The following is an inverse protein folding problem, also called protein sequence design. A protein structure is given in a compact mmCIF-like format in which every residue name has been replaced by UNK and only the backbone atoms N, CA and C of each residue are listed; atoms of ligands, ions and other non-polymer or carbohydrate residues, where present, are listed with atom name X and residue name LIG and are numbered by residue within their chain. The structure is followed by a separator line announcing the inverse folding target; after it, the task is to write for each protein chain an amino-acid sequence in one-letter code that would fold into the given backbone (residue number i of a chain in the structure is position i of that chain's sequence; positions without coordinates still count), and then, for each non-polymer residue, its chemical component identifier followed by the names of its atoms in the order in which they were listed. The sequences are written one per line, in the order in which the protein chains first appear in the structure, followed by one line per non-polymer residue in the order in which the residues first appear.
data_IF_941888667066
#
_entry.id   IF_941888667066
#
_cell.length_a   1.000
_cell.length_b   1.000
_cell.length_c   1.000
_cell.angle_alpha   90.00
_cell.angle_beta   90.00
_cell.angle_gamma   90.00
#
_symmetry.space_group_name_H-M   'P 1'
#
loop_
_entity.id
_entity.type
_entity.pdbx_description
1 polymer ?
#
# COMPACT_ATOMS: atom_id res chain seq x y z
N UNK A 1 -66.55 -2.32 -31.91
CA UNK A 1 -65.54 -1.04 -31.87
C UNK A 1 -64.49 -0.42 -32.58
N UNK A 2 -64.94 0.60 -34.15
CA UNK A 2 -63.95 1.09 -34.86
C UNK A 2 -63.58 2.18 -34.35
N UNK A 3 -62.02 2.71 -34.34
CA UNK A 3 -61.47 3.99 -33.83
C UNK A 3 -61.86 4.93 -35.34
N UNK A 4 -62.43 5.49 -35.58
CA UNK A 4 -62.79 6.64 -36.55
C UNK A 4 -61.95 7.47 -36.06
N UNK A 5 -61.07 7.84 -37.86
CA UNK A 5 -60.02 8.31 -38.36
C UNK A 5 -60.22 9.78 -37.75
N UNK A 6 -59.67 10.66 -36.84
CA UNK A 6 -59.11 12.04 -37.05
C UNK A 6 -59.39 12.48 -38.16
N UNK A 7 -60.59 13.12 -38.93
CA UNK A 7 -60.18 13.61 -40.40
C UNK A 7 -59.38 14.98 -40.04
N UNK A 8 -58.54 15.35 -40.68
CA UNK A 8 -57.71 16.62 -40.41
C UNK A 8 -58.45 17.53 -41.12
N UNK A 9 -59.32 18.65 -40.14
CA UNK A 9 -60.18 19.40 -41.20
C UNK A 9 -59.28 20.42 -42.03
N UNK A 10 -59.69 20.38 -43.35
CA UNK A 10 -58.93 20.83 -44.65
C UNK A 10 -58.91 22.04 -44.35
N UNK A 11 -59.90 22.83 -43.80
CA UNK A 11 -59.87 24.16 -44.03
C UNK A 11 -58.93 24.71 -42.58
N UNK A 12 -58.59 23.99 -41.71
CA UNK A 12 -57.62 23.94 -40.79
C UNK A 12 -56.50 23.90 -41.03
N UNK A 13 -56.17 23.13 -41.80
CA UNK A 13 -54.66 22.83 -42.78
C UNK A 13 -54.15 23.87 -43.87
N UNK A 14 -55.30 24.44 -44.54
CA UNK A 14 -55.21 25.75 -45.79
C UNK A 14 -55.19 26.90 -44.14
N UNK A 15 -55.68 27.20 -43.23
CA UNK A 15 -55.29 28.62 -42.75
C UNK A 15 -53.96 28.56 -42.01
N UNK A 16 -53.61 27.52 -41.60
CA UNK A 16 -52.18 26.69 -40.96
C UNK A 16 -51.40 27.26 -42.26
N UNK A 17 -51.37 26.86 -43.37
CA UNK A 17 -51.20 27.09 -44.70
C UNK A 17 -50.58 28.63 -45.17
N UNK A 18 -51.76 29.24 -45.06
CA UNK A 18 -51.59 30.90 -45.11
C UNK A 18 -50.82 31.60 -44.37
N UNK A 19 -51.43 30.79 -42.65
CA UNK A 19 -50.40 32.26 -41.54
C UNK A 19 -49.04 31.46 -41.66
N UNK A 20 -48.36 30.36 -42.57
CA UNK A 20 -47.20 30.07 -43.10
C UNK A 20 -46.55 30.78 -44.07
N UNK A 21 -47.37 31.02 -44.82
CA UNK A 21 -47.15 31.82 -46.20
C UNK A 21 -47.23 33.30 -46.01
N UNK A 22 -47.98 34.04 -44.88
CA UNK A 22 -47.12 34.99 -44.15
C UNK A 22 -46.89 35.67 -43.88
N UNK A 23 -45.87 34.41 -42.78
CA UNK A 23 -44.82 34.72 -41.86
C UNK A 23 -43.45 34.79 -42.46
N UNK A 24 -43.98 33.88 -43.73
CA UNK A 24 -42.82 33.73 -44.63
C UNK A 24 -42.43 34.67 -45.86
N UNK A 25 -43.58 35.32 -46.20
CA UNK A 25 -43.41 36.53 -47.12
C UNK A 25 -42.72 38.28 -47.02
N UNK A 26 -42.31 38.14 -45.09
CA UNK A 26 -41.30 39.24 -45.38
C UNK A 26 -40.25 38.65 -44.98
N UNK A 27 -39.26 39.09 -46.44
CA UNK A 27 -38.52 38.99 -46.75
C UNK A 27 -37.12 39.04 -45.41
N UNK A 28 -37.50 40.24 -44.60
CA UNK A 28 -36.69 40.51 -43.11
C UNK A 28 -36.61 39.42 -42.01
N UNK A 29 -37.96 38.82 -42.06
CA UNK A 29 -37.73 37.65 -41.36
C UNK A 29 -36.92 35.91 -41.74
N UNK A 30 -36.91 35.84 -43.16
CA UNK A 30 -35.81 34.71 -43.61
C UNK A 30 -34.58 35.00 -43.31
N UNK A 31 -34.22 36.53 -43.65
CA UNK A 31 -32.62 37.35 -42.86
C UNK A 31 -32.32 37.04 -41.50
N UNK A 32 -33.51 36.77 -40.40
CA UNK A 32 -33.13 36.90 -39.41
C UNK A 32 -33.15 35.44 -39.00
N UNK A 33 -34.14 34.29 -39.71
CA UNK A 33 -33.87 33.33 -39.46
C UNK A 33 -32.66 32.37 -40.03
N UNK A 34 -31.83 33.17 -41.28
CA UNK A 34 -30.65 32.68 -41.84
C UNK A 34 -29.35 33.26 -40.99
N UNK A 35 -29.29 34.23 -40.24
CA UNK A 35 -28.55 34.93 -39.32
C UNK A 35 -28.61 34.01 -37.75
N UNK A 36 -29.59 33.55 -37.61
CA UNK A 36 -29.80 32.58 -36.28
C UNK A 36 -29.37 31.30 -36.33
N UNK A 37 -29.60 30.95 -37.74
CA UNK A 37 -28.95 29.92 -37.83
C UNK A 37 -27.65 29.70 -38.39
N UNK A 38 -27.01 30.90 -39.04
CA UNK A 38 -25.07 30.59 -39.25
C UNK A 38 -24.55 31.49 -37.40
N UNK A 39 -25.31 31.80 -37.11
CA UNK A 39 -24.95 31.81 -35.33
C UNK A 39 -25.08 30.69 -34.61
N UNK A 40 -26.20 29.74 -34.69
CA UNK A 40 -26.22 28.53 -34.15
C UNK A 40 -24.97 27.45 -34.92
N UNK A 41 -24.89 27.99 -35.87
CA UNK A 41 -23.68 26.67 -36.57
C UNK A 41 -22.31 27.35 -36.25
N UNK A 42 -22.44 28.83 -35.59
CA UNK A 42 -20.46 29.00 -35.04
C UNK A 42 -20.60 28.88 -33.51
N UNK A 43 -21.57 29.01 -32.83
CA UNK A 43 -21.77 28.56 -31.31
C UNK A 43 -21.59 27.15 -31.42
N UNK A 44 -22.09 25.89 -32.25
CA UNK A 44 -22.10 24.85 -32.26
C UNK A 44 -20.37 24.60 -32.44
N UNK A 45 -19.74 24.97 -33.93
CA UNK A 45 -18.50 24.89 -33.77
C UNK A 45 -17.66 25.32 -32.55
N UNK A 46 -17.62 26.00 -32.01
CA UNK A 46 -16.90 26.33 -30.83
C UNK A 46 -17.15 25.55 -29.90
N UNK A 47 -18.57 25.37 -29.11
CA UNK A 47 -18.65 24.22 -28.19
C UNK A 47 -18.04 23.15 -28.94
N UNK A 48 -18.45 22.55 -29.99
CA UNK A 48 -17.49 21.28 -30.56
C UNK A 48 -15.98 21.75 -29.74
N UNK A 49 -15.38 22.82 -30.83
CA UNK A 49 -13.81 22.98 -29.77
C UNK A 49 -13.53 22.75 -28.35
N UNK A 50 -14.25 23.18 -28.13
CA UNK A 50 -14.00 23.84 -26.23
C UNK A 50 -14.49 22.01 -25.80
N UNK A 51 -15.29 21.10 -26.48
CA UNK A 51 -15.55 20.06 -25.89
C UNK A 51 -14.13 19.03 -25.99
N UNK A 52 -13.40 19.27 -27.68
CA UNK A 52 -12.48 18.18 -27.79
C UNK A 52 -11.15 19.08 -27.14
N UNK A 53 -11.04 20.19 -26.85
CA UNK A 53 -9.66 20.81 -26.29
C UNK A 53 -9.92 20.24 -24.73
N UNK A 54 -11.42 20.32 -23.91
CA UNK A 54 -11.17 20.01 -22.95
C UNK A 54 -10.59 18.14 -22.53
N UNK A 55 -11.02 17.30 -23.79
CA UNK A 55 -11.16 15.98 -23.70
C UNK A 55 -9.91 15.66 -23.84
N UNK A 56 -9.26 16.20 -24.34
CA UNK A 56 -7.57 16.33 -24.66
C UNK A 56 -7.09 16.75 -23.64
N UNK A 57 -7.26 17.86 -22.91
CA UNK A 57 -6.79 18.01 -21.88
C UNK A 57 -6.85 17.35 -20.58
N UNK A 58 -8.10 16.06 -20.43
CA UNK A 58 -8.66 15.11 -19.98
C UNK A 58 -7.60 13.92 -19.88
N UNK A 59 -7.05 13.37 -21.01
CA UNK A 59 -6.48 12.50 -21.67
C UNK A 59 -4.96 12.33 -20.90
N UNK A 60 -4.36 13.85 -21.15
CA UNK A 60 -3.15 14.56 -20.79
C UNK A 60 -2.71 14.14 -19.66
N UNK A 61 -3.69 14.96 -18.66
CA UNK A 61 -3.77 14.25 -17.02
C UNK A 61 -4.47 13.15 -16.80
N UNK A 62 -5.04 12.20 -17.56
CA UNK A 62 -4.46 10.85 -16.68
C UNK A 62 -3.68 10.30 -17.26
N UNK A 63 -3.24 10.10 -18.70
CA UNK A 63 -1.82 9.95 -18.70
C UNK A 63 -0.38 10.19 -17.25
N UNK A 64 -0.51 11.33 -17.28
CA UNK A 64 -0.16 11.63 -16.10
C UNK A 64 -0.01 10.91 -14.95
N UNK A 65 -0.89 11.26 -14.43
CA UNK A 65 -1.66 9.85 -13.43
C UNK A 65 -1.08 8.86 -13.51
N UNK A 66 -1.08 8.16 -14.65
CA UNK A 66 -0.63 6.61 -14.58
C UNK A 66 0.98 7.00 -14.59
N UNK A 67 1.47 7.89 -14.92
CA UNK A 67 3.04 7.69 -14.75
C UNK A 67 3.32 7.68 -13.44
N UNK A 68 2.79 9.01 -12.62
CA UNK A 68 3.12 9.28 -11.93
C UNK A 68 2.52 7.97 -10.64
N UNK A 69 1.36 7.38 -10.59
CA UNK A 69 1.55 5.62 -10.06
C UNK A 69 2.05 4.71 -10.61
N UNK A 70 2.77 4.51 -11.61
CA UNK A 70 4.05 3.80 -12.08
C UNK A 70 5.76 4.16 -11.51
N UNK A 71 5.86 5.42 -10.82
CA UNK A 71 7.13 6.13 -10.32
C UNK A 71 6.73 5.78 -8.98
N UNK A 72 5.52 5.65 -8.30
CA UNK A 72 5.49 5.60 -6.66
C UNK A 72 4.94 3.93 -6.57
N UNK A 73 4.59 3.20 -7.22
CA UNK A 73 5.27 2.06 -7.20
C UNK A 73 6.68 1.41 -7.22
N UNK A 74 7.65 2.00 -7.92
CA UNK A 74 8.71 1.90 -8.52
C UNK A 74 9.83 2.58 -6.91
N UNK A 75 8.89 3.96 -6.49
CA UNK A 75 10.11 4.76 -5.36
C UNK A 75 9.66 3.48 -4.08
N UNK A 76 8.38 2.99 -3.71
CA UNK A 76 8.10 1.66 -2.33
C UNK A 76 8.80 1.03 -2.48
N UNK A 77 9.11 0.28 -3.92
CA UNK A 77 9.83 -0.84 -4.29
C UNK A 77 11.43 -0.72 -3.54
N UNK A 78 11.92 0.53 -4.28
CA UNK A 78 13.14 0.71 -3.56
C UNK A 78 13.57 1.36 -2.12
N UNK A 79 12.44 1.88 -1.38
CA UNK A 79 12.40 2.27 0.15
C UNK A 79 12.27 0.87 0.39
N UNK A 80 11.48 -0.17 0.22
CA UNK A 80 11.31 -1.22 0.77
C UNK A 80 12.45 -2.29 0.91
N UNK A 81 13.57 -2.61 -0.26
CA UNK A 81 14.54 -2.78 -0.97
C UNK A 81 15.71 -2.30 0.12
N UNK A 82 16.07 -0.71 0.63
CA UNK A 82 16.39 -0.22 1.56
C UNK A 82 16.29 -0.75 3.01
N UNK A 83 15.24 -0.72 3.57
CA UNK A 83 14.72 -0.98 4.58
C UNK A 83 15.37 -2.49 5.08
N UNK A 84 15.23 -2.96 4.04
CA UNK A 84 15.93 -4.49 4.46
C UNK A 84 17.23 -4.65 4.13
N UNK A 85 17.93 -4.14 3.71
CA UNK A 85 19.10 -3.67 3.37
C UNK A 85 19.94 -2.97 4.77
N UNK A 86 19.44 -1.89 5.47
CA UNK A 86 19.47 -1.08 6.65
C UNK A 86 19.59 -2.37 7.86
N UNK A 87 18.08 -3.40 7.97
CA UNK A 87 17.74 -4.15 8.76
C UNK A 87 18.92 -5.34 9.18
N UNK A 88 19.40 -6.02 7.75
CA UNK A 88 20.53 -6.49 7.91
C UNK A 88 21.99 -6.19 8.14
N UNK A 89 22.24 -4.88 7.98
CA UNK A 89 23.28 -4.15 7.90
C UNK A 89 23.52 -4.31 9.43
N UNK A 90 22.38 -3.88 10.25
CA UNK A 90 22.24 -3.17 11.40
C UNK A 90 22.16 -4.83 12.23
N UNK A 91 21.76 -6.22 11.79
CA UNK A 91 21.92 -7.29 12.55
C UNK A 91 23.39 -7.90 11.80
N UNK A 92 24.03 -7.39 10.88
CA UNK A 92 25.19 -7.97 10.39
C UNK A 92 26.99 -6.87 11.99
N UNK A 93 26.16 -5.95 11.68
CA UNK A 93 27.11 -5.27 12.95
C UNK A 93 26.81 -5.81 14.31
N UNK A 94 25.62 -6.29 14.71
CA UNK A 94 25.35 -6.33 16.01
C UNK A 94 25.60 -7.88 16.17
N UNK A 95 25.43 -8.76 15.22
CA UNK A 95 25.43 -10.58 15.81
C UNK A 95 27.26 -10.83 16.50
N UNK A 96 28.37 -9.89 15.24
CA UNK A 96 29.85 -10.04 15.76
C UNK A 96 29.52 -10.30 17.35
N UNK A 97 29.48 -8.73 17.75
CA UNK A 97 29.18 -8.30 19.49
C UNK A 97 28.84 -9.42 19.70
N UNK A 98 27.30 -9.64 19.88
CA UNK A 98 26.92 -10.74 20.22
C UNK A 98 27.77 -12.34 20.81
N UNK A 99 28.21 -12.65 19.65
CA UNK A 99 28.61 -14.35 19.46
C UNK A 99 29.78 -13.79 19.94
N UNK A 100 30.71 -12.75 20.14
CA UNK A 100 32.03 -12.90 21.12
C UNK A 100 31.72 -12.53 22.46
N UNK A 101 30.66 -11.63 23.03
CA UNK A 101 30.11 -12.03 24.83
C UNK A 101 29.69 -13.13 24.76
N UNK A 102 29.40 -13.87 23.43
CA UNK A 102 28.40 -14.95 24.48
C UNK A 102 29.46 -16.53 24.36
N UNK A 103 30.34 -16.49 23.41
CA UNK A 103 31.46 -17.24 23.60
C UNK A 103 32.61 -17.14 24.59
N UNK A 104 32.74 -15.17 24.44
CA UNK A 104 33.33 -14.83 26.10
C UNK A 104 32.67 -15.94 27.75
N UNK A 105 31.50 -15.31 27.51
CA UNK A 105 30.43 -16.14 28.67
C UNK A 105 30.38 -17.51 29.16
N UNK A 106 30.47 -18.07 27.61
CA UNK A 106 30.85 -19.65 27.85
C UNK A 106 31.93 -20.05 28.45
N UNK A 107 32.87 -19.48 27.96
CA UNK A 107 34.59 -20.11 28.33
C UNK A 107 34.79 -19.78 30.21
N UNK A 108 33.77 -18.92 30.60
CA UNK A 108 33.95 -18.79 32.00
C UNK A 108 33.26 -19.26 32.50
N UNK A 109 31.54 -19.48 31.84
CA UNK A 109 31.08 -20.20 32.96
C UNK A 109 30.67 -21.39 33.01
N UNK A 110 31.25 -22.19 31.49
CA UNK A 110 30.86 -23.68 31.08
C UNK A 110 28.92 -23.15 30.73
N UNK A 111 28.83 -22.65 31.11
CA UNK A 111 26.90 -22.48 30.53
C UNK A 111 27.19 -22.60 29.39
N UNK A 112 25.60 -23.19 29.05
CA UNK A 112 25.26 -23.02 27.09
C UNK A 112 23.75 -22.59 27.79
N UNK A 113 22.90 -21.03 27.62
CA UNK A 113 21.68 -20.74 28.17
C UNK A 113 21.00 -21.66 26.68
N UNK A 114 19.79 -21.92 27.31
CA UNK A 114 18.52 -22.21 26.52
C UNK A 114 17.56 -21.33 25.83
N UNK A 115 17.77 -20.96 25.00
CA UNK A 115 16.88 -19.57 23.75
C UNK A 115 15.51 -19.97 23.55
N UNK A 116 15.14 -21.10 23.62
CA UNK A 116 13.92 -21.46 23.39
C UNK A 116 12.83 -21.05 24.29
N UNK A 117 13.28 -20.73 25.28
CA UNK A 117 12.08 -20.43 26.80
C UNK A 117 12.48 -19.05 27.22
N UNK A 118 11.56 -18.25 26.93
CA UNK A 118 11.33 -16.68 27.37
C UNK A 118 10.89 -16.68 28.64
N UNK A 119 10.15 -17.44 29.10
CA UNK A 119 9.70 -16.77 30.68
C UNK A 119 10.76 -17.64 31.23
N UNK A 120 11.86 -18.98 31.66
CA UNK A 120 12.23 -19.22 32.77
C UNK A 120 13.80 -18.87 31.79
N UNK A 121 14.75 -18.73 33.41
CA UNK A 121 16.52 -18.81 32.89
C UNK A 121 16.87 -20.56 33.02
N UNK A 122 16.83 -20.85 31.91
CA UNK A 122 16.83 -22.11 32.00
C UNK A 122 18.06 -22.70 30.92
N UNK A 123 19.06 -23.32 31.05
CA UNK A 123 20.37 -24.00 30.52
C UNK A 123 20.96 -25.31 30.54
N UNK A 124 22.36 -25.30 29.97
CA UNK A 124 22.99 -26.67 30.29
C UNK A 124 24.40 -26.14 30.76
N UNK A 125 24.91 -27.01 31.96
CA UNK A 125 26.07 -26.38 32.27
C UNK A 125 27.24 -27.77 31.89
N UNK A 126 28.33 -27.39 31.29
CA UNK A 126 29.44 -28.23 31.09
C UNK A 126 30.15 -28.21 31.97
N UNK A 127 30.30 -29.53 32.95
CA UNK A 127 31.01 -30.16 34.31
C UNK A 127 32.48 -31.09 33.52
N UNK A 128 33.60 -30.11 33.28
CA UNK A 128 34.66 -31.31 33.55
C UNK A 128 35.28 -32.03 34.74
N UNK A 129 34.80 -33.20 34.66
CA UNK A 129 35.95 -34.42 35.92
C UNK A 129 37.53 -33.72 35.75
N UNK A 130 38.00 -33.06 36.76
CA UNK A 130 39.29 -32.84 36.64
C UNK A 130 40.01 -33.90 36.23
N UNK A 131 41.11 -33.28 34.83
CA UNK A 131 42.45 -33.52 34.40
C UNK A 131 42.55 -34.67 33.62
N UNK A 132 42.12 -35.90 34.39
CA UNK A 132 42.89 -37.27 34.16
C UNK A 132 41.65 -38.47 33.05
N UNK A 133 40.68 -37.77 32.84
CA UNK A 133 39.74 -38.73 31.89
C UNK A 133 39.33 -37.60 30.86
N UNK A 134 39.73 -37.94 29.53
CA UNK A 134 39.49 -36.23 28.77
C UNK A 134 38.23 -36.85 27.98
N UNK A 135 37.30 -37.82 28.27
CA UNK A 135 35.85 -38.38 27.69
C UNK A 135 34.63 -38.18 28.07
N UNK A 136 34.78 -37.92 29.63
CA UNK A 136 33.42 -37.54 29.76
C UNK A 136 32.65 -36.34 30.63
N UNK A 137 31.92 -35.57 29.66
CA UNK A 137 31.63 -34.62 29.50
C UNK A 137 29.92 -34.58 29.73
N UNK A 138 29.49 -34.23 31.18
CA UNK A 138 28.35 -34.29 31.88
C UNK A 138 27.95 -32.97 31.69
N UNK A 139 26.43 -32.78 31.45
CA UNK A 139 25.99 -32.04 30.71
C UNK A 139 24.53 -31.71 32.29
N UNK A 140 24.75 -31.02 32.90
CA UNK A 140 23.88 -30.75 33.53
C UNK A 140 22.31 -29.46 33.49
N UNK A 141 21.15 -29.86 33.47
CA UNK A 141 20.19 -29.06 32.66
C UNK A 141 19.71 -28.52 34.23
N UNK A 142 19.58 -27.05 34.21
CA UNK A 142 18.99 -26.30 34.99
C UNK A 142 17.92 -25.25 34.39
N UNK A 143 17.17 -25.04 35.52
CA UNK A 143 15.94 -23.98 34.99
C UNK A 143 15.28 -23.46 36.75
N UNK A 144 15.35 -21.95 36.11
CA UNK A 144 15.19 -21.40 37.42
C UNK A 144 13.74 -20.61 36.54
N UNK A 145 12.71 -19.92 37.62
CA UNK A 145 11.53 -18.79 37.95
C UNK A 145 11.61 -17.75 38.11
N UNK A 146 11.90 -16.48 37.30
CA UNK A 146 12.23 -15.21 37.62
C UNK A 146 11.33 -14.74 38.14
N UNK A 147 10.14 -15.15 38.28
CA UNK A 147 8.72 -14.44 38.89
C UNK A 147 8.26 -15.49 40.00
N UNK A 148 9.40 -16.35 40.54
CA UNK A 148 9.39 -17.02 41.92
C UNK A 148 10.65 -16.30 42.67
N UNK A 149 11.99 -16.79 41.92
CA UNK A 149 13.15 -16.22 42.68
C UNK A 149 13.70 -15.05 42.39
N UNK A 150 14.22 -13.91 43.87
CA UNK A 150 15.01 -13.03 43.39
C UNK A 150 16.19 -13.75 42.21
N UNK A 151 16.46 -11.96 41.47
CA UNK A 151 17.66 -12.23 40.68
C UNK A 151 19.08 -12.60 41.04
N UNK A 152 18.79 -11.84 42.47
CA UNK A 152 20.31 -12.30 43.43
C UNK A 152 20.68 -13.33 43.73
N UNK A 153 19.55 -14.03 44.50
CA UNK A 153 19.75 -16.02 44.36
C UNK A 153 19.81 -16.89 43.51
N UNK A 154 19.06 -16.18 42.38
CA UNK A 154 19.27 -17.09 41.12
C UNK A 154 20.75 -16.96 40.32
N UNK A 155 21.51 -16.07 40.52
CA UNK A 155 22.87 -15.25 40.25
C UNK A 155 23.93 -16.18 41.29
N UNK A 156 23.55 -15.78 42.91
CA UNK A 156 24.23 -17.18 43.37
C UNK A 156 24.05 -18.50 43.80
N UNK A 157 22.82 -19.52 43.17
CA UNK A 157 22.61 -20.76 42.69
C UNK A 157 23.66 -20.70 41.72
N UNK A 158 23.79 -20.14 40.58
CA UNK A 158 24.20 -20.09 39.37
C UNK A 158 25.87 -19.91 39.28
N UNK A 159 26.22 -19.67 40.04
CA UNK A 159 27.48 -18.96 40.91
C UNK A 159 27.95 -20.47 41.22
N UNK A 160 27.36 -21.11 42.83
CA UNK A 160 27.36 -22.28 43.56
C UNK A 160 27.70 -23.46 42.13
N UNK A 161 27.07 -23.65 41.28
CA UNK A 161 27.12 -23.99 40.37
C UNK A 161 28.27 -24.29 39.39
N UNK A 162 28.94 -23.10 39.13
CA UNK A 162 29.84 -22.79 38.01
C UNK A 162 30.88 -23.57 39.07
N UNK A 163 31.56 -22.88 40.84
CA UNK A 163 32.64 -23.62 41.32
C UNK A 163 32.57 -25.09 41.78
N UNK A 164 31.48 -25.37 41.28
CA UNK A 164 31.17 -26.55 41.83
C UNK A 164 32.71 -28.25 41.42
#
# INVERSE_FOLDING_TARGET
MGENPQYIDVNELLSYSNDLVGVLRDKRDINILTHCLDDSKSLRSASDADFNATQIAISIIVNKMNELDNQQLSTEEQRQRLKKLEAEEDKEQRLPFCRRKLSFYASVTKIIPDLESQSNICGRILIYHHIVERDRKVVEKFEFDPTEEDSFDICNNIWKMINR
#
